data_IF_885683698267
#
_entry.id   IF_885683698267
#
_cell.length_a   1.000
_cell.length_b   1.000
_cell.length_c   1.000
_cell.angle_alpha   90.00
_cell.angle_beta   90.00
_cell.angle_gamma   90.00
#
_symmetry.space_group_name_H-M   'P 1'
#
loop_
_entity.id
_entity.type
_entity.pdbx_description
1 polymer ?
#
# COMPACT_ATOMS: atom_id res chain seq x y z
N UNK A 1 -15.43 -25.81 8.13
CA UNK A 1 -14.93 -27.10 8.55
C UNK A 1 -13.93 -26.91 7.08
N UNK A 2 -12.54 -26.73 7.55
CA UNK A 2 -11.34 -26.91 6.64
C UNK A 2 -11.18 -28.19 6.90
N UNK A 3 -11.21 -29.22 5.47
CA UNK A 3 -10.61 -30.73 5.41
C UNK A 3 -9.19 -31.14 5.88
N UNK A 4 -9.55 -31.73 7.26
CA UNK A 4 -8.03 -31.77 7.51
C UNK A 4 -6.78 -32.67 6.94
N UNK A 5 -7.38 -33.14 5.82
CA UNK A 5 -6.16 -33.18 4.74
C UNK A 5 -5.75 -32.36 4.43
N UNK A 6 -6.24 -30.97 4.02
CA UNK A 6 -5.52 -29.51 3.42
C UNK A 6 -4.41 -29.43 4.78
N UNK A 7 -4.71 -29.33 5.95
CA UNK A 7 -4.24 -29.21 7.01
C UNK A 7 -2.94 -30.20 7.01
N UNK A 8 -2.76 -31.10 6.47
CA UNK A 8 -1.98 -32.04 7.09
C UNK A 8 -1.41 -32.34 5.59
N UNK A 9 -1.24 -31.50 4.61
CA UNK A 9 -0.52 -31.22 3.40
C UNK A 9 -0.20 -29.92 3.22
N UNK A 10 -0.48 -28.97 3.80
CA UNK A 10 -0.03 -27.83 4.11
C UNK A 10 1.14 -28.00 5.01
N UNK A 11 0.96 -28.57 6.18
CA UNK A 11 2.09 -28.79 7.14
C UNK A 11 3.21 -29.60 6.54
N UNK A 12 2.79 -30.78 5.73
CA UNK A 12 4.29 -31.64 5.08
C UNK A 12 4.89 -30.28 4.14
N UNK A 13 4.45 -29.50 3.49
CA UNK A 13 4.97 -28.76 2.90
C UNK A 13 5.89 -28.16 3.18
N UNK A 14 5.08 -27.34 4.42
CA UNK A 14 5.84 -26.22 5.79
C UNK A 14 7.28 -26.92 6.17
N UNK A 15 7.20 -28.11 6.20
CA UNK A 15 7.88 -28.77 7.09
C UNK A 15 9.27 -29.50 5.93
N UNK A 16 8.89 -29.38 5.16
CA UNK A 16 9.83 -29.81 3.52
C UNK A 16 10.79 -28.66 3.67
N UNK A 17 10.03 -27.65 3.48
CA UNK A 17 10.56 -26.41 3.40
C UNK A 17 11.41 -25.94 3.97
N UNK A 18 11.07 -26.16 5.23
CA UNK A 18 12.31 -26.04 6.44
C UNK A 18 13.56 -26.41 6.76
N UNK A 19 13.21 -28.21 6.55
CA UNK A 19 14.38 -29.29 5.81
C UNK A 19 15.06 -28.70 5.05
N UNK A 20 14.81 -27.94 4.14
CA UNK A 20 15.56 -27.85 2.91
C UNK A 20 16.49 -26.61 2.95
N UNK A 21 16.01 -25.35 4.26
CA UNK A 21 16.37 -24.39 3.49
C UNK A 21 17.61 -24.74 5.12
N UNK A 22 17.00 -25.64 6.20
CA UNK A 22 18.31 -25.71 7.23
C UNK A 22 19.38 -26.53 6.54
N UNK A 23 19.24 -27.82 5.53
CA UNK A 23 20.27 -28.61 4.90
C UNK A 23 20.73 -27.56 4.05
N UNK A 24 19.90 -26.65 3.46
CA UNK A 24 21.06 -25.49 2.40
C UNK A 24 22.13 -24.36 3.56
N UNK A 25 21.66 -24.53 4.81
CA UNK A 25 22.50 -23.50 5.44
C UNK A 25 23.56 -24.32 5.94
N UNK A 26 23.58 -25.32 6.48
CA UNK A 26 24.57 -26.62 6.97
C UNK A 26 25.21 -27.03 5.83
N UNK A 27 24.87 -26.99 4.50
CA UNK A 27 26.32 -27.39 3.46
C UNK A 27 26.96 -25.73 3.27
N UNK A 28 26.00 -24.35 3.46
CA UNK A 28 27.09 -23.46 3.25
C UNK A 28 28.45 -23.16 4.51
N UNK A 29 27.34 -23.75 5.84
CA UNK A 29 28.47 -23.58 6.95
C UNK A 29 29.43 -24.56 6.57
N UNK A 30 29.61 -25.73 6.56
CA UNK A 30 30.38 -26.71 5.93
C UNK A 30 31.22 -26.54 5.33
N UNK A 31 30.55 -25.86 3.90
CA UNK A 31 31.72 -25.30 2.94
C UNK A 31 32.55 -23.83 3.44
N UNK A 32 31.72 -23.13 4.32
CA UNK A 32 32.67 -22.07 4.85
C UNK A 32 33.65 -22.41 5.77
N UNK A 33 33.53 -23.52 6.65
CA UNK A 33 34.59 -24.37 7.44
C UNK A 33 35.35 -24.83 6.53
N UNK A 34 35.44 -25.78 5.60
CA UNK A 34 35.96 -26.24 4.73
C UNK A 34 37.27 -25.33 3.94
N UNK A 35 36.84 -23.94 3.58
CA UNK A 35 37.70 -22.58 3.45
C UNK A 35 38.87 -22.31 4.04
N UNK A 36 37.92 -21.73 5.36
CA UNK A 36 38.86 -21.82 6.57
C UNK A 36 40.02 -23.01 6.98
N UNK A 37 39.60 -24.27 6.86
CA UNK A 37 40.67 -25.40 7.29
C UNK A 37 41.87 -25.41 6.27
N UNK A 38 41.26 -24.90 4.79
CA UNK A 38 42.65 -24.76 3.46
C UNK A 38 43.36 -23.38 4.03
N UNK A 39 42.74 -22.72 4.17
CA UNK A 39 43.41 -21.12 4.31
C UNK A 39 44.26 -21.32 5.94
N UNK A 40 44.18 -21.81 6.68
CA UNK A 40 44.86 -22.42 8.35
C UNK A 40 45.90 -22.99 7.79
N UNK A 41 45.64 -24.46 6.77
CA UNK A 41 46.76 -25.19 5.76
C UNK A 41 47.65 -24.40 5.47
N UNK A 42 47.82 -23.16 5.33
CA UNK A 42 48.61 -22.41 4.14
C UNK A 42 48.74 -23.40 2.51
N UNK A 43 47.36 -24.67 2.34
CA UNK A 43 47.44 -24.59 0.85
C UNK A 43 46.57 -23.94 -0.11
N UNK A 44 46.24 -23.37 0.25
CA UNK A 44 45.26 -21.99 -0.67
C UNK A 44 45.71 -20.60 -0.80
N UNK A 45 46.07 -19.55 -1.50
CA UNK A 45 46.45 -18.77 -1.19
C UNK A 45 45.37 -17.34 -1.24
N UNK A 46 45.37 -16.78 -0.71
CA UNK A 46 44.49 -15.46 -0.32
C UNK A 46 43.93 -15.26 -1.32
N UNK A 47 44.49 -14.69 -2.34
CA UNK A 47 43.88 -14.97 -3.74
C UNK A 47 42.41 -16.27 -3.81
N UNK A 48 42.77 -17.01 -3.37
CA UNK A 48 42.12 -18.41 -4.08
C UNK A 48 40.91 -18.38 -2.92
N UNK A 49 40.87 -18.16 -1.84
CA UNK A 49 39.90 -17.95 -1.02
C UNK A 49 38.86 -16.56 -1.37
N UNK A 50 39.68 -15.52 -1.50
CA UNK A 50 38.77 -14.68 -2.07
C UNK A 50 37.64 -14.98 -3.30
N UNK A 51 38.75 -15.35 -3.97
CA UNK A 51 37.84 -15.60 -5.28
C UNK A 51 36.84 -16.68 -5.10
N UNK A 52 36.80 -17.61 -4.25
CA UNK A 52 35.92 -18.93 -3.67
C UNK A 52 34.49 -17.67 -2.89
N UNK A 53 35.44 -17.02 -2.35
CA UNK A 53 34.09 -16.27 -1.46
C UNK A 53 33.44 -15.60 -2.21
N UNK A 54 33.87 -15.25 -3.27
CA UNK A 54 32.92 -14.03 -4.11
C UNK A 54 31.82 -15.29 -4.51
N UNK A 55 32.50 -16.11 -5.86
CA UNK A 55 31.73 -17.40 -6.31
C UNK A 55 30.32 -18.03 -5.29
N UNK A 56 30.42 -18.13 -3.94
CA UNK A 56 29.84 -18.62 -3.09
C UNK A 56 29.01 -17.89 -2.57
N UNK A 57 29.16 -16.54 -2.77
CA UNK A 57 28.42 -15.56 -2.65
C UNK A 57 27.32 -14.73 -3.51
N UNK A 58 27.63 -15.47 -4.82
CA UNK A 58 27.17 -14.70 -6.06
C UNK A 58 26.34 -16.17 -6.07
N UNK A 59 26.85 -17.36 -5.84
CA UNK A 59 25.28 -18.48 -5.67
C UNK A 59 25.08 -18.35 -4.88
N UNK A 60 24.73 -17.83 -3.48
CA UNK A 60 23.85 -18.16 -2.15
C UNK A 60 22.78 -16.68 -2.95
N UNK A 61 23.28 -15.59 -3.69
CA UNK A 61 22.49 -14.37 -3.98
C UNK A 61 21.86 -15.32 -5.01
N UNK A 62 22.13 -15.89 -6.14
CA UNK A 62 21.27 -16.70 -7.15
C UNK A 62 20.39 -17.90 -6.51
N UNK A 63 20.76 -18.02 -5.39
CA UNK A 63 19.58 -19.54 -4.72
C UNK A 63 18.62 -18.85 -4.24
N UNK A 64 19.32 -17.79 -3.41
CA UNK A 64 17.91 -16.95 -2.40
C UNK A 64 17.39 -15.87 -3.73
N UNK A 65 17.70 -15.96 -4.80
CA UNK A 65 16.95 -14.82 -5.66
C UNK A 65 15.56 -15.52 -5.97
N UNK A 66 14.83 -14.70 -5.40
CA UNK A 66 12.89 -15.27 -5.33
C UNK A 66 12.38 -16.26 -7.02
N UNK A 67 13.51 -16.99 -7.53
CA UNK A 67 12.75 -17.97 -8.75
C UNK A 67 11.43 -18.30 -8.86
N UNK A 68 10.79 -18.65 -7.95
CA UNK A 68 9.46 -19.49 -7.61
C UNK A 68 8.28 -18.09 -7.64
N UNK A 69 8.28 -17.00 -7.59
CA UNK A 69 7.50 -16.24 -7.93
C UNK A 69 7.92 -15.24 -9.36
N UNK A 70 8.88 -15.33 -9.94
CA UNK A 70 8.93 -14.53 -11.16
C UNK A 70 7.96 -14.29 -12.23
N UNK A 71 6.96 -15.74 -12.27
CA UNK A 71 5.52 -15.73 -13.36
C UNK A 71 4.80 -15.12 -13.00
N UNK A 72 4.59 -14.72 -11.24
CA UNK A 72 3.23 -13.95 -10.83
C UNK A 72 3.88 -12.55 -11.07
N UNK A 73 4.82 -12.19 -10.34
CA UNK A 73 5.24 -10.65 -10.58
C UNK A 73 5.49 -10.26 -11.76
N UNK A 74 5.89 -10.92 -12.89
CA UNK A 74 5.48 -11.03 -14.81
C UNK A 74 4.24 -10.67 -15.13
N UNK A 75 3.58 -11.45 -14.52
CA UNK A 75 2.26 -11.13 -14.83
C UNK A 75 1.78 -10.36 -14.29
N UNK A 76 1.35 -9.83 -12.77
CA UNK A 76 1.26 -8.87 -12.43
C UNK A 76 1.71 -7.58 -13.11
N UNK A 77 3.37 -7.26 -13.46
CA UNK A 77 4.09 -5.59 -13.58
C UNK A 77 3.22 -5.78 -15.62
N UNK A 78 2.81 -7.21 -16.26
CA UNK A 78 2.47 -6.73 -17.12
C UNK A 78 0.84 -6.58 -17.74
N UNK A 79 -0.14 -6.79 -16.48
CA UNK A 79 -1.51 -6.37 -16.21
C UNK A 79 -2.25 -7.90 -16.71
N UNK A 80 -2.08 -8.72 -17.07
CA UNK A 80 -1.92 -9.92 -18.03
C UNK A 80 -3.00 -10.67 -16.99
N UNK A 81 -4.21 -10.48 -16.97
CA UNK A 81 -5.75 -10.96 -15.87
C UNK A 81 -5.68 -12.31 -16.20
N UNK A 82 -5.71 -12.62 -18.02
CA UNK A 82 -5.50 -14.46 -18.37
C UNK A 82 -4.75 -15.21 -17.82
N UNK A 83 -3.53 -14.66 -17.59
CA UNK A 83 -2.49 -15.32 -16.82
C UNK A 83 -2.12 -15.34 -15.38
N UNK A 84 -2.61 -14.19 -15.33
CA UNK A 84 -3.06 -14.29 -13.57
C UNK A 84 -4.46 -15.75 -13.15
N UNK A 85 -5.75 -15.46 -14.03
CA UNK A 85 -6.23 -16.20 -13.51
C UNK A 85 -5.99 -17.87 -13.80
N UNK A 86 -5.13 -18.34 -14.91
CA UNK A 86 -4.42 -19.49 -15.20
C UNK A 86 -3.45 -19.29 -14.03
N UNK A 87 -2.05 -19.24 -13.37
CA UNK A 87 -1.80 -18.92 -12.15
C UNK A 87 -2.64 -19.21 -11.06
N UNK A 88 -3.46 -18.84 -10.68
CA UNK A 88 -4.45 -19.02 -9.65
C UNK A 88 -4.71 -20.39 -9.44
N UNK A 89 -5.74 -20.65 -10.71
CA UNK A 89 -6.12 -21.93 -11.34
C UNK A 89 -4.84 -23.77 -11.15
N UNK A 90 -3.71 -23.13 -11.29
CA UNK A 90 -2.64 -24.04 -12.06
C UNK A 90 -2.10 -24.34 -9.85
N UNK A 91 -2.11 -23.12 -9.65
CA UNK A 91 -1.60 -23.42 -8.06
C UNK A 91 -2.47 -24.15 -7.06
N UNK A 92 -4.03 -23.96 -7.45
CA UNK A 92 -4.63 -24.14 -6.50
C UNK A 92 -4.52 -22.66 -5.68
N UNK A 93 -4.95 -21.16 -5.73
CA UNK A 93 -5.43 -20.56 -5.40
C UNK A 93 -6.54 -19.82 -5.55
N UNK A 94 -7.08 -19.26 -5.26
CA UNK A 94 -8.25 -18.54 -4.47
C UNK A 94 -7.81 -16.87 -4.26
N UNK A 95 -8.77 -15.98 -4.79
CA UNK A 95 -8.67 -14.37 -4.73
C UNK A 95 -8.48 -14.08 -3.56
N UNK A 96 -9.47 -14.89 -2.48
CA UNK A 96 -9.83 -14.87 -0.66
C UNK A 96 -8.41 -15.28 -0.31
N UNK A 97 -7.49 -16.32 -0.77
CA UNK A 97 -6.28 -16.86 -0.33
C UNK A 97 -5.50 -16.30 -0.57
N UNK A 98 -5.08 -15.56 -1.75
CA UNK A 98 -3.82 -15.12 -2.17
C UNK A 98 -2.95 -14.23 -1.54
N UNK A 99 -3.62 -13.45 -0.69
CA UNK A 99 -2.91 -12.57 0.30
C UNK A 99 -1.85 -13.20 1.15
N UNK A 100 -1.68 -14.79 1.70
CA UNK A 100 -1.01 -15.68 1.56
C UNK A 100 0.54 -15.36 1.23
N UNK A 101 0.61 -15.28 0.01
CA UNK A 101 1.49 -15.09 -0.77
C UNK A 101 2.43 -13.65 -0.69
N UNK A 102 3.67 -14.39 -0.09
CA UNK A 102 4.60 -13.14 -0.01
C UNK A 102 5.26 -12.36 -1.00
N UNK A 103 5.15 -11.39 -1.04
CA UNK A 103 5.46 -11.01 -2.25
C UNK A 103 7.21 -9.87 -1.81
N UNK A 104 8.44 -9.97 -3.12
CA UNK A 104 9.14 -9.66 -2.84
C UNK A 104 9.91 -8.04 -1.68
N UNK A 105 8.76 -7.35 -1.55
CA UNK A 105 8.44 -6.27 -1.14
C UNK A 105 7.88 -5.86 0.39
N UNK A 106 7.18 -7.59 0.82
CA UNK A 106 6.51 -7.64 1.74
C UNK A 106 5.18 -7.36 1.06
N UNK A 107 4.64 -6.71 -0.04
CA UNK A 107 3.40 -5.71 -0.53
C UNK A 107 2.46 -7.22 -0.33
N UNK A 108 1.28 -7.06 -0.11
CA UNK A 108 -0.02 -7.81 -0.53
C UNK A 108 -0.29 -7.36 -1.97
N UNK A 109 -0.56 -8.71 -2.71
CA UNK A 109 -1.07 -8.78 -4.03
C UNK A 109 -1.91 -7.39 -4.57
N UNK A 110 -3.08 -6.73 -3.86
CA UNK A 110 -3.89 -5.94 -3.92
C UNK A 110 -2.42 -4.67 -3.95
N UNK A 111 -1.67 -4.09 -3.23
CA UNK A 111 -0.74 -3.24 -2.97
C UNK A 111 0.21 -3.03 -4.27
N UNK A 112 0.60 -4.54 -4.26
CA UNK A 112 1.84 -5.07 -5.78
C UNK A 112 1.15 -4.37 -6.97
N UNK A 113 -0.29 -4.83 -7.11
CA UNK A 113 -1.47 -3.91 -8.47
C UNK A 113 -1.18 -2.84 -8.22
N UNK A 114 -1.52 -1.97 -7.34
CA UNK A 114 -1.38 -0.60 -7.21
C UNK A 114 -0.48 0.02 -8.03
N UNK A 115 0.78 -0.45 -6.60
CA UNK A 115 2.31 -0.44 -7.29
C UNK A 115 3.13 -0.56 -9.26
N UNK A 116 2.46 -1.48 -9.48
CA UNK A 116 2.67 -1.69 -10.68
C UNK A 116 1.73 -1.49 -12.14
N UNK A 117 0.68 -0.85 -11.76
CA UNK A 117 -0.51 0.14 -12.29
C UNK A 117 -1.15 -1.17 -12.94
N UNK A 118 -1.62 -1.79 -12.31
CA UNK A 118 -2.10 -3.48 -12.78
C UNK A 118 -3.74 -3.49 -12.55
N UNK A 119 -4.33 -2.47 -14.26
CA UNK A 119 -5.41 -1.94 -13.12
C UNK A 119 -6.30 -3.17 -12.97
N UNK A 120 -6.43 -3.81 -14.09
CA UNK A 120 -7.25 -5.32 -14.51
C UNK A 120 -7.20 -5.97 -13.46
N UNK A 121 -6.22 -6.44 -12.81
CA UNK A 121 -6.33 -7.39 -11.81
C UNK A 121 -6.41 -6.80 -10.53
N UNK A 122 -5.99 -5.97 -10.24
CA UNK A 122 -6.25 -4.77 -9.24
C UNK A 122 -8.07 -5.42 -9.00
N UNK A 123 -8.75 -4.34 -10.35
CA UNK A 123 -9.85 -4.46 -10.61
C UNK A 123 -10.61 -6.01 -9.95
N UNK A 124 -10.08 -6.80 -10.71
CA UNK A 124 -10.41 -8.39 -10.75
C UNK A 124 -10.38 -8.47 -8.77
N UNK A 125 -9.03 -8.46 -8.07
CA UNK A 125 -9.49 -8.74 -6.79
C UNK A 125 -10.02 -8.21 -6.07
N UNK A 126 -10.53 -6.88 -6.58
CA UNK A 126 -11.73 -5.43 -5.36
C UNK A 126 -13.23 -6.59 -5.98
N UNK A 127 -13.07 -7.15 -6.94
CA UNK A 127 -14.62 -7.47 -7.86
C UNK A 127 -14.83 -9.42 -7.06
N UNK A 128 -13.63 -9.74 -7.01
CA UNK A 128 -13.77 -11.21 -6.14
C UNK A 128 -13.39 -11.62 -4.74
N UNK A 129 -13.92 -10.49 -4.23
CA UNK A 129 -14.04 -10.91 -2.73
C UNK A 129 -12.50 -10.82 -2.18
N UNK A 130 -11.57 -10.20 -2.65
CA UNK A 130 -9.94 -10.04 -1.76
C UNK A 130 -10.29 -9.27 -0.43
N UNK A 131 -9.20 -9.74 0.58
CA UNK A 131 -9.56 -9.00 1.89
C UNK A 131 -8.82 -7.71 1.74
N UNK A 132 -9.61 -6.78 1.69
CA UNK A 132 -9.08 -5.75 1.74
C UNK A 132 -8.62 -5.12 3.02
N UNK A 133 -9.33 -5.45 4.02
CA UNK A 133 -8.93 -5.14 5.17
C UNK A 133 -7.24 -5.96 5.85
N UNK A 134 -7.14 -6.83 4.57
CA UNK A 134 -5.90 -7.42 5.29
C UNK A 134 -4.50 -6.54 4.82
N UNK A 135 -4.03 -6.32 6.14
CA UNK A 135 -2.78 -5.51 6.60
C UNK A 135 -1.28 -6.62 6.60
N UNK A 136 -0.50 -6.90 5.82
CA UNK A 136 0.50 -7.17 5.71
C UNK A 136 1.55 -6.69 6.76
N UNK A 137 2.60 -7.73 7.24
CA UNK A 137 3.44 -7.35 8.06
C UNK A 137 4.06 -5.53 8.40
N UNK A 138 4.14 -5.55 7.02
CA UNK A 138 4.58 -3.96 6.62
C UNK A 138 4.15 -3.37 5.13
N UNK A 139 2.91 -3.59 5.47
CA UNK A 139 2.01 -3.79 4.57
C UNK A 139 0.31 -1.84 5.03
N UNK A 140 0.47 -1.22 4.07
CA UNK A 140 -0.85 -0.24 4.23
C UNK A 140 -1.92 -0.34 3.96
N UNK A 141 -2.98 -0.05 4.18
CA UNK A 141 -4.43 -0.61 3.77
C UNK A 141 -4.28 -0.20 2.34
N UNK A 142 -5.18 -1.01 1.87
CA UNK A 142 -5.17 -0.86 -0.23
C UNK A 142 -5.52 0.69 -0.20
N UNK A 143 -6.85 1.83 0.62
CA UNK A 143 -7.18 2.74 0.01
C UNK A 143 -6.03 3.38 0.67
N UNK A 144 -5.92 3.95 1.03
CA UNK A 144 -4.10 5.00 1.44
C UNK A 144 -3.10 4.26 0.66
N UNK A 145 -3.20 3.30 0.39
CA UNK A 145 -1.45 3.01 -0.38
C UNK A 145 -1.90 3.78 -2.00
N UNK A 146 -3.41 3.20 -2.45
CA UNK A 146 -4.35 3.96 -3.40
C UNK A 146 -4.12 5.36 -3.72
N UNK A 147 -4.39 5.93 -2.88
CA UNK A 147 -3.89 7.60 -2.20
C UNK A 147 -2.88 7.77 -2.57
N UNK A 148 -1.90 7.23 -1.87
CA UNK A 148 -0.29 7.48 -1.75
C UNK A 148 0.47 7.23 -3.16
N UNK A 149 0.34 6.27 -3.80
CA UNK A 149 0.58 5.65 -4.60
C UNK A 149 0.70 5.36 -6.10
N UNK A 150 -0.95 5.31 -6.29
CA UNK A 150 -1.81 4.75 -7.40
C UNK A 150 -2.19 5.57 -7.76
N UNK A 151 -3.18 5.72 -9.19
CA UNK A 151 -4.11 6.74 -10.13
C UNK A 151 -5.52 6.98 -9.09
N UNK A 152 -6.10 8.26 -9.80
CA UNK A 152 -7.54 8.25 -9.09
C UNK A 152 -8.30 6.95 -9.62
N UNK A 153 -8.00 6.17 -10.45
CA UNK A 153 -8.93 5.04 -10.77
C UNK A 153 -8.89 4.36 -10.20
N UNK A 154 -7.76 3.73 -8.95
CA UNK A 154 -7.88 2.56 -8.41
C UNK A 154 -8.33 3.43 -6.85
N UNK A 155 -8.26 4.56 -6.58
CA UNK A 155 -9.51 5.14 -5.83
C UNK A 155 -10.64 5.16 -5.49
N UNK A 156 -11.61 5.53 -6.95
CA UNK A 156 -12.85 5.37 -7.41
C UNK A 156 -13.10 4.30 -7.23
N UNK A 157 -12.25 3.10 -7.89
CA UNK A 157 -12.59 1.81 -7.70
C UNK A 157 -13.37 0.99 -6.68
N UNK A 158 -12.39 1.57 -5.40
CA UNK A 158 -12.21 1.08 -4.03
C UNK A 158 -13.02 1.66 -3.59
N UNK A 159 -13.88 2.85 -3.41
CA UNK A 159 -14.27 3.99 -2.89
C UNK A 159 -16.28 3.16 -3.73
N UNK A 160 -15.99 2.85 -4.80
CA UNK A 160 -17.86 1.67 -4.96
C UNK A 160 -17.63 0.86 -4.18
N UNK A 161 -16.69 -0.06 -3.12
CA UNK A 161 -16.77 -1.15 -2.34
C UNK A 161 -16.80 -0.86 -1.00
N UNK A 162 -17.14 0.29 -0.50
CA UNK A 162 -16.63 0.94 1.08
C UNK A 162 -17.35 0.42 2.01
N UNK A 163 -18.00 -0.67 1.39
CA UNK A 163 -18.78 -1.82 2.71
C UNK A 163 -17.72 -2.84 2.94
N UNK A 164 -16.82 -2.95 1.72
CA UNK A 164 -16.07 -4.14 2.27
C UNK A 164 -14.47 -4.19 2.76
N UNK A 165 -14.49 -2.64 3.55
CA UNK A 165 -13.37 -2.44 4.08
C UNK A 165 -13.58 -0.95 5.42
N UNK A 166 -12.51 -0.87 5.73
CA UNK A 166 -12.43 -0.06 7.25
C UNK A 166 -11.71 1.53 6.34
N UNK A 167 -13.01 2.16 5.63
CA UNK A 167 -13.02 3.51 4.89
C UNK A 167 -11.71 4.23 6.04
N UNK A 168 -12.15 4.78 7.35
CA UNK A 168 -10.65 5.34 7.83
C UNK A 168 -9.56 4.49 8.39
N UNK A 169 -9.52 3.36 8.00
CA UNK A 169 -8.21 2.39 8.21
C UNK A 169 -6.75 3.17 7.76
N UNK A 170 -5.75 3.32 8.86
CA UNK A 170 -5.03 4.61 8.65
C UNK A 170 -3.70 3.89 8.62
N UNK A 171 -2.73 4.67 7.75
CA UNK A 171 -1.25 3.59 7.84
C UNK A 171 -0.53 4.17 8.64
N UNK A 172 0.08 2.97 9.27
CA UNK A 172 1.07 2.95 10.66
C UNK A 172 2.34 4.10 10.50
N UNK A 173 2.92 4.05 9.17
CA UNK A 173 4.15 4.62 8.72
C UNK A 173 3.74 6.25 9.46
N UNK A 174 2.55 6.45 8.77
CA UNK A 174 2.20 8.14 8.79
C UNK A 174 0.93 8.28 9.91
N UNK A 175 0.69 7.45 10.42
CA UNK A 175 -0.14 7.58 11.42
C UNK A 175 -1.60 8.27 11.20
N UNK A 176 -2.00 7.94 9.96
CA UNK A 176 -2.60 9.16 8.70
C UNK A 176 -3.76 8.13 7.97
N UNK A 177 -5.05 8.59 7.67
CA UNK A 177 -5.54 8.15 6.92
C UNK A 177 -5.89 8.49 5.30
N UNK A 178 -7.05 7.91 4.64
CA UNK A 178 -6.48 8.43 3.32
C UNK A 178 -7.00 9.56 2.64
N UNK A 179 -7.64 10.31 3.40
CA UNK A 179 -8.28 11.85 3.24
C UNK A 179 -6.80 12.97 3.70
N UNK A 180 -6.11 12.16 4.98
CA UNK A 180 -4.95 13.10 5.20
C UNK A 180 -4.15 12.58 4.30
N UNK A 181 -3.88 11.65 4.02
CA UNK A 181 -3.00 11.26 2.75
C UNK A 181 -2.83 12.27 2.07
N UNK A 182 -3.89 12.14 1.18
CA UNK A 182 -4.71 13.12 -0.12
C UNK A 182 -4.12 14.49 0.07
N UNK A 183 -4.64 14.88 1.40
CA UNK A 183 -4.66 16.51 1.83
C UNK A 183 -2.86 16.64 1.50
N UNK A 184 -1.67 15.95 2.35
CA UNK A 184 -0.73 16.22 2.18
C UNK A 184 0.14 16.10 1.10
N UNK A 185 -0.24 15.31 0.20
CA UNK A 185 0.05 14.85 -1.20
C UNK A 185 0.06 15.94 -1.97
N UNK A 186 -1.35 17.02 -2.03
CA UNK A 186 -1.35 18.13 -2.42
C UNK A 186 -0.17 19.22 -2.59
N UNK A 187 0.28 19.00 -1.55
CA UNK A 187 1.53 19.85 -2.05
C UNK A 187 3.17 19.59 -2.79
N UNK A 188 2.59 18.29 -3.54
CA UNK A 188 3.21 17.52 -4.17
C UNK A 188 2.95 17.12 -5.80
N UNK A 189 1.62 16.82 -6.05
CA UNK A 189 1.14 16.71 -6.95
C UNK A 189 -0.54 16.94 -6.69
N UNK A 190 -1.05 16.75 -8.07
CA UNK A 190 -2.55 17.46 -7.98
C UNK A 190 -3.42 15.90 -7.41
N UNK A 191 -4.06 16.38 -6.10
CA UNK A 191 -5.46 15.54 -5.67
C UNK A 191 -6.62 15.71 -5.44
N UNK A 192 -6.50 16.52 -5.90
CA UNK A 192 -8.08 17.31 -5.45
C UNK A 192 -8.87 16.59 -6.25
N UNK A 193 -8.68 15.71 -7.14
CA UNK A 193 -10.21 14.20 -7.50
C UNK A 193 -10.43 13.42 -6.51
N UNK A 194 -9.47 12.99 -5.80
CA UNK A 194 -9.25 11.69 -4.72
C UNK A 194 -9.59 12.83 -3.57
N UNK A 195 -9.31 13.62 -3.32
CA UNK A 195 -9.96 14.42 -2.47
C UNK A 195 -11.82 14.73 -2.17
N UNK A 196 -11.96 15.08 -3.34
CA UNK A 196 -13.51 14.97 -3.20
C UNK A 196 -14.20 13.73 -3.74
N UNK A 197 -13.81 12.64 -3.87
CA UNK A 197 -13.80 11.28 -4.15
C UNK A 197 -14.13 10.94 -2.41
N UNK A 198 -13.03 10.74 -1.89
CA UNK A 198 -13.13 10.31 -0.49
C UNK A 198 -14.11 11.80 0.55
N UNK A 199 -14.42 12.64 0.35
CA UNK A 199 -15.21 13.40 1.07
C UNK A 199 -16.62 13.25 0.47
N UNK A 200 -16.65 12.70 -0.31
CA UNK A 200 -18.15 12.15 -1.35
C UNK A 200 -18.67 11.11 -0.66
N UNK A 201 -17.48 9.96 -0.35
CA UNK A 201 -17.79 8.53 0.42
C UNK A 201 -18.14 8.70 1.81
N UNK A 202 -18.40 10.01 2.49
CA UNK A 202 -18.55 10.21 3.66
C UNK A 202 -17.26 10.44 4.62
N UNK A 203 -16.19 10.56 3.82
CA UNK A 203 -14.95 10.86 4.85
C UNK A 203 -15.39 12.17 5.53
N UNK A 204 -14.46 12.79 6.47
CA UNK A 204 -14.25 13.89 7.47
C UNK A 204 -13.08 14.07 7.42
N UNK A 205 -12.32 15.72 7.56
CA UNK A 205 -11.37 16.28 7.58
C UNK A 205 -11.46 16.68 9.23
N UNK A 206 -10.52 16.85 10.18
CA UNK A 206 -10.36 17.63 11.18
C UNK A 206 -8.87 18.04 11.16
N UNK A 207 -8.87 19.20 11.13
CA UNK A 207 -7.33 20.02 11.45
C UNK A 207 -6.79 19.15 12.77
N UNK A 208 -7.71 18.66 13.93
CA UNK A 208 -7.03 18.57 15.03
C UNK A 208 -6.60 16.93 14.97
N UNK A 209 -7.32 16.54 14.11
CA UNK A 209 -6.49 15.04 14.20
C UNK A 209 -5.23 14.91 12.63
N UNK A 210 -5.82 15.59 11.66
CA UNK A 210 -4.11 15.73 10.75
C UNK A 210 -2.77 16.09 11.76
N UNK A 211 -3.55 17.27 12.60
CA UNK A 211 -2.35 17.35 13.50
C UNK A 211 -1.46 16.93 14.24
N UNK A 212 -2.36 15.57 14.86
CA UNK A 212 -1.92 14.68 15.10
C UNK A 212 -0.98 13.09 14.31
N UNK A 213 -1.17 13.38 13.25
CA UNK A 213 -0.38 12.88 12.46
C UNK A 213 1.23 13.09 12.24
N UNK A 214 1.76 11.54 11.72
CA UNK A 214 3.54 12.06 11.78
C UNK A 214 3.35 12.88 10.30
N UNK A 215 2.64 13.40 9.28
CA UNK A 215 2.81 14.28 8.18
C UNK A 215 2.16 15.58 8.47
N UNK A 216 1.91 16.07 9.17
CA UNK A 216 1.86 17.49 10.15
C UNK A 216 3.25 17.86 10.76
N UNK A 217 4.07 16.69 11.09
CA UNK A 217 5.57 16.91 11.36
C UNK A 217 6.43 16.80 9.95
N UNK A 218 6.11 16.61 8.31
CA UNK A 218 6.90 16.54 7.54
C UNK A 218 6.74 17.94 6.54
N UNK A 219 5.07 18.24 7.05
CA UNK A 219 5.06 19.58 6.48
C UNK A 219 3.73 20.55 6.78
N UNK A 220 4.40 21.54 7.25
CA UNK A 220 3.56 22.43 7.87
C UNK A 220 2.48 22.57 7.14
N UNK A 221 0.69 22.72 8.24
CA UNK A 221 -0.13 22.24 7.64
C UNK A 221 -0.56 23.86 6.76
N UNK A 222 0.14 24.88 7.22
CA UNK A 222 0.08 26.09 6.05
C UNK A 222 0.58 25.62 4.49
N UNK A 223 1.68 24.88 4.31
CA UNK A 223 2.25 24.34 3.21
C UNK A 223 0.77 23.33 1.82
N UNK A 224 -0.49 23.56 2.84
CA UNK A 224 -1.56 23.26 2.38
C UNK A 224 -1.83 24.07 1.27
N UNK A 225 -1.82 23.70 0.00
CA UNK A 225 -2.10 24.28 -1.74
C UNK A 225 -4.23 25.12 -1.12
N UNK A 226 -3.62 26.86 -1.40
CA UNK A 226 -5.01 27.49 -0.73
C UNK A 226 -6.10 26.36 -1.54
N UNK A 227 -6.42 25.75 -2.84
CA UNK A 227 -7.17 25.40 -3.40
C UNK A 227 -7.84 24.64 -2.67
N UNK A 228 -7.17 23.36 -2.55
CA UNK A 228 -6.95 22.49 -1.14
C UNK A 228 -8.09 22.85 0.40
N UNK A 229 -7.06 24.43 0.48
CA UNK A 229 -8.29 24.64 1.81
C UNK A 229 -9.10 25.08 1.66
N UNK A 230 -9.68 25.43 0.62
CA UNK A 230 -10.82 26.10 -0.09
C UNK A 230 -11.89 24.99 -0.07
N UNK A 231 -11.41 24.32 -0.48
CA UNK A 231 -12.52 22.59 -0.79
C UNK A 231 -12.34 22.19 0.44
N UNK A 232 -11.84 21.80 1.48
CA UNK A 232 -12.26 21.38 2.49
C UNK A 232 -13.21 22.46 3.59
N UNK A 233 -12.83 23.62 3.39
CA UNK A 233 -13.75 24.72 4.52
C UNK A 233 -15.32 24.50 3.62
N UNK A 234 -15.57 24.66 2.42
CA UNK A 234 -16.53 24.88 1.89
C UNK A 234 -17.15 23.62 2.29
N UNK A 235 -16.91 22.46 2.12
CA UNK A 235 -17.14 20.60 2.51
C UNK A 235 -17.83 20.65 3.92
N UNK A 236 -16.87 21.29 4.87
CA UNK A 236 -17.17 21.14 6.04
C UNK A 236 -18.32 22.35 6.44
N UNK A 237 -18.46 23.66 5.97
CA UNK A 237 -19.29 24.01 5.85
C UNK A 237 -20.76 23.53 5.13
N UNK A 238 -20.67 22.91 4.17
CA UNK A 238 -22.38 22.03 3.30
C UNK A 238 -22.55 20.96 4.04
N UNK A 239 -21.72 20.57 5.01
CA UNK A 239 -22.11 19.40 6.26
C UNK A 239 -22.47 19.71 7.23
N UNK A 240 -22.29 20.84 7.79
CA UNK A 240 -22.62 21.43 9.25
C UNK A 240 -23.72 22.00 9.16
N UNK A 241 -23.50 23.25 7.92
CA UNK A 241 -25.18 23.77 7.61
C UNK A 241 -25.93 23.20 6.74
N UNK A 242 -25.87 21.75 6.75
CA UNK A 242 -26.87 21.05 5.46
C UNK A 242 -28.40 21.63 5.46
N UNK A 243 -28.72 22.18 6.58
CA UNK A 243 -30.44 22.76 6.51
C UNK A 243 -30.56 24.85 6.70
N UNK A 244 -29.06 24.86 6.21
CA UNK A 244 -29.22 26.90 6.26
C UNK A 244 -28.49 26.70 5.15
N UNK A 245 -28.80 26.20 3.78
CA UNK A 245 -28.51 26.53 2.33
C UNK A 245 -28.58 28.29 1.61
N UNK A 246 -28.84 28.67 2.55
CA UNK A 246 -29.48 30.02 2.03
C UNK A 246 -28.13 31.07 2.32
N UNK A 247 -26.94 30.57 3.85
CA UNK A 247 -26.16 31.33 4.08
C UNK A 247 -25.21 30.81 2.94
N UNK A 248 -24.54 29.93 2.33
CA UNK A 248 -23.90 29.54 1.50
C UNK A 248 -24.14 30.05 -0.02
N UNK A 249 -25.92 30.07 -0.47
CA UNK A 249 -25.98 30.56 -1.53
C UNK A 249 -25.60 32.31 -1.80
N UNK A 250 -25.59 33.18 -0.25
CA UNK A 250 -25.22 34.38 0.13
C UNK A 250 -23.92 34.12 0.46
N UNK A 251 -22.93 33.37 0.75
CA UNK A 251 -22.16 33.46 0.66
C UNK A 251 -21.59 33.59 -1.39
N UNK A 252 -21.54 32.28 -2.05
CA UNK A 252 -21.28 32.18 -3.15
C UNK A 252 -22.00 33.24 -4.15
N UNK A 253 -23.33 33.41 -4.12
CA UNK A 253 -23.87 34.80 -4.83
C UNK A 253 -23.31 36.28 -4.55
N UNK A 254 -22.26 36.41 -3.43
CA UNK A 254 -22.03 38.00 -2.89
C UNK A 254 -20.77 38.28 -4.09
N UNK A 255 -21.36 39.17 -5.12
CA UNK A 255 -20.46 39.35 -6.10
C UNK A 255 -19.45 40.62 -5.75
N UNK A 256 -19.37 41.27 -4.36
CA UNK A 256 -18.55 42.18 -3.57
C UNK A 256 -17.66 41.56 -3.47
N UNK A 257 -17.78 40.09 -2.98
CA UNK A 257 -16.77 39.35 -2.20
C UNK A 257 -15.76 39.06 -3.35
N UNK A 258 -14.20 39.30 -2.68
CA UNK A 258 -13.21 38.73 -3.51
C UNK A 258 -13.21 37.29 -3.61
N UNK A 259 -12.70 36.46 -4.20
CA UNK A 259 -12.55 34.71 -4.69
C UNK A 259 -11.91 34.59 -2.93
N UNK A 260 -10.44 35.46 -2.66
CA UNK A 260 -9.86 35.18 -1.58
C UNK A 260 -10.74 35.25 -0.16
N UNK A 261 -11.73 36.49 -0.23
CA UNK A 261 -12.49 36.99 1.27
C UNK A 261 -13.35 35.70 1.35
N UNK A 262 -14.26 35.09 0.00
CA UNK A 262 -14.90 33.85 0.51
C UNK A 262 -14.59 32.68 1.01
N UNK A 263 -13.47 32.72 0.55
CA UNK A 263 -11.79 31.69 0.80
C UNK A 263 -12.13 31.78 2.74
N UNK A 264 -11.65 32.97 2.88
CA UNK A 264 -11.78 33.33 4.59
C UNK A 264 -12.95 33.07 5.13
N UNK A 265 -13.76 33.27 4.99
CA UNK A 265 -15.33 33.09 5.34
C UNK A 265 -15.36 31.66 5.77
N UNK A 266 -15.28 30.76 4.55
CA UNK A 266 -15.48 29.56 5.05
C UNK A 266 -14.48 28.94 5.92
N UNK A 267 -12.96 28.89 5.32
CA UNK A 267 -11.92 29.09 6.46
C UNK A 267 -12.15 29.30 7.95
N UNK A 268 -12.73 30.18 8.08
CA UNK A 268 -12.61 30.94 9.74
C UNK A 268 -14.05 30.24 10.02
N UNK A 269 -15.06 29.70 8.91
CA UNK A 269 -16.50 28.85 10.05
C UNK A 269 -15.81 28.14 9.94
N UNK A 270 -15.04 26.69 9.36
CA UNK A 270 -14.45 25.46 9.62
C UNK A 270 -13.15 25.91 10.67
N UNK A 271 -12.60 26.70 10.94
CA UNK A 271 -11.50 26.79 12.44
C UNK A 271 -12.52 27.10 13.36
N UNK A 272 -13.77 27.71 13.15
CA UNK A 272 -14.44 28.08 14.47
C UNK A 272 -15.07 26.74 15.10
N UNK A 273 -15.25 25.97 14.60
CA UNK A 273 -15.79 24.56 14.77
C UNK A 273 -14.88 23.55 14.70
N UNK A 274 -13.54 23.51 14.32
CA UNK A 274 -12.87 22.63 14.42
C UNK A 274 -12.31 22.66 15.98
#
# INVERSE_FOLDING_TARGET
MIPKNLIKSFNKSKSNFNLINTIKQLLIFLYALSILYLYYTKKISILYTTILSIILGTIILIQNWPHKHDSLFKIMYNDDLNKFKEYLSKNNLTVKNIHTLKFISNRTPILYSIEQRAFKIFKYLVENDYDLNYVGKNSQPAITFAVHSGTYEFVELLLKHTDKFDLYAKNKDFDANALEIAIWRTTQSDKKKEIEALLDSGMTFSISNYKKTKLELMDKFESIPFETKKLLAKRYVLDKLKNQLNLIEEIDNNKSLKSFDKVNIYWKEYLDFA
#
